data_IF_654025279040
#
_entry.id   IF_654025279040
#
_cell.length_a   1.000
_cell.length_b   1.000
_cell.length_c   1.000
_cell.angle_alpha   90.00
_cell.angle_beta   90.00
_cell.angle_gamma   90.00
#
_symmetry.space_group_name_H-M   'P 1'
#
loop_
_entity.id
_entity.type
_entity.pdbx_description
1 polymer ?
#
# COMPACT_ATOMS: atom_id res chain seq x y z
N UNK A 1 37.07 -19.52 -13.44
CA UNK A 1 35.41 -20.33 -13.67
C UNK A 1 34.69 -19.43 -12.16
N UNK A 2 34.13 -18.16 -12.97
CA UNK A 2 32.82 -17.88 -11.93
C UNK A 2 31.99 -18.36 -12.49
N UNK A 3 30.94 -18.54 -10.92
CA UNK A 3 29.63 -17.91 -10.75
C UNK A 3 29.19 -18.29 -9.48
N UNK A 4 29.41 -17.15 -8.56
CA UNK A 4 28.70 -16.90 -7.50
C UNK A 4 27.28 -17.18 -7.44
N UNK A 5 26.22 -17.84 -7.06
CA UNK A 5 25.18 -18.02 -7.57
C UNK A 5 24.50 -18.17 -6.18
N UNK A 6 23.42 -16.83 -5.65
CA UNK A 6 22.86 -16.39 -4.67
C UNK A 6 23.37 -15.34 -4.34
N UNK A 7 22.18 -14.83 -5.26
CA UNK A 7 21.78 -13.03 -5.11
C UNK A 7 21.26 -13.16 -3.43
N UNK A 8 21.87 -12.22 -2.92
CA UNK A 8 20.89 -12.17 -1.24
C UNK A 8 19.43 -11.23 -2.14
N UNK A 9 18.66 -11.75 -1.08
CA UNK A 9 17.17 -11.74 -1.66
C UNK A 9 17.16 -10.07 -0.66
N UNK A 10 17.30 -9.03 -1.58
CA UNK A 10 16.83 -7.83 -1.04
C UNK A 10 15.34 -8.08 -0.22
N UNK A 11 15.03 -7.11 0.98
CA UNK A 11 13.54 -7.30 1.35
C UNK A 11 12.47 -7.63 -0.30
N UNK A 12 12.33 -7.80 -0.49
CA UNK A 12 11.06 -7.49 -1.36
C UNK A 12 9.97 -7.27 -0.43
N UNK A 13 9.25 -6.60 -1.55
CA UNK A 13 7.93 -5.83 -0.78
C UNK A 13 6.71 -6.38 -1.00
N UNK A 14 6.59 -7.29 0.16
CA UNK A 14 5.05 -8.19 0.55
C UNK A 14 3.82 -7.61 0.32
N UNK A 15 2.57 -7.74 -0.04
CA UNK A 15 1.46 -7.19 -0.12
C UNK A 15 0.62 -7.37 1.28
N UNK A 16 0.80 -6.23 1.77
CA UNK A 16 0.32 -6.08 3.36
C UNK A 16 -1.25 -6.15 3.59
N UNK A 17 -1.86 -6.87 2.45
CA UNK A 17 -3.52 -7.35 2.59
C UNK A 17 -3.44 -8.40 3.10
N UNK A 18 -4.11 -8.30 4.32
CA UNK A 18 -4.63 -10.05 5.06
C UNK A 18 -5.05 -10.80 4.04
N UNK A 19 -4.08 -12.08 4.01
CA UNK A 19 -4.69 -13.57 3.22
C UNK A 19 -4.00 -13.24 1.68
N UNK A 20 -2.94 -12.33 1.88
CA UNK A 20 -2.00 -12.36 0.55
C UNK A 20 -0.69 -12.34 0.89
N UNK A 21 0.10 -12.83 0.18
CA UNK A 21 1.26 -13.79 0.09
C UNK A 21 2.12 -13.11 -0.89
N UNK A 22 1.75 -12.98 -1.84
CA UNK A 22 2.40 -12.14 -2.84
C UNK A 22 3.29 -11.10 -2.40
N UNK A 23 4.41 -11.03 -3.30
CA UNK A 23 5.58 -10.46 -3.04
C UNK A 23 6.41 -9.71 -4.12
N UNK A 24 6.85 -8.71 -4.12
CA UNK A 24 7.07 -8.04 -5.49
C UNK A 24 9.07 -7.05 -5.71
N UNK A 25 9.45 -6.98 -6.40
CA UNK A 25 11.14 -6.27 -6.10
C UNK A 25 10.95 -5.18 -5.90
N UNK A 26 9.67 -4.42 -6.76
CA UNK A 26 9.67 -3.01 -6.32
C UNK A 26 8.02 -2.49 -5.74
N UNK A 27 8.23 -1.33 -5.08
CA UNK A 27 6.59 -0.95 -4.51
C UNK A 27 5.43 -0.47 -5.95
N UNK A 28 6.38 -0.13 -6.60
CA UNK A 28 5.00 -0.17 -7.94
C UNK A 28 4.51 -1.41 -8.14
N UNK A 29 5.00 -2.19 -8.92
CA UNK A 29 4.19 -3.40 -8.83
C UNK A 29 3.41 -3.87 -8.20
N UNK A 30 3.74 -3.70 -6.30
CA UNK A 30 2.81 -4.23 -5.38
C UNK A 30 1.77 -3.46 -5.14
N UNK A 31 1.26 -2.21 -5.45
CA UNK A 31 0.91 -1.26 -5.36
C UNK A 31 0.07 -1.34 -6.66
N UNK A 32 0.14 -1.78 -7.69
CA UNK A 32 -0.77 -2.05 -8.98
C UNK A 32 -1.41 -3.13 -8.35
N UNK A 33 -0.81 -4.25 -7.91
CA UNK A 33 -0.96 -5.45 -7.52
C UNK A 33 -2.54 -5.15 -6.54
N UNK A 34 -2.52 -4.78 -5.57
CA UNK A 34 -3.18 -3.78 -4.10
C UNK A 34 -4.28 -3.54 -5.27
N UNK A 35 -4.07 -2.50 -6.18
CA UNK A 35 -5.53 -2.05 -6.41
C UNK A 35 -5.97 -3.01 -7.49
N UNK A 36 -5.38 -3.69 -8.46
CA UNK A 36 -6.45 -5.00 -9.24
C UNK A 36 -6.86 -6.19 -9.12
N UNK A 37 -6.30 -6.67 -8.15
CA UNK A 37 -6.36 -8.06 -7.53
C UNK A 37 -7.27 -8.20 -6.46
N UNK A 38 -7.71 -7.09 -5.44
CA UNK A 38 -7.80 -6.92 -4.45
C UNK A 38 -9.32 -6.37 -4.32
N UNK A 39 -10.43 -6.73 -3.42
CA UNK A 39 -11.51 -5.54 -3.58
C UNK A 39 -11.31 -4.57 -2.98
N UNK A 40 -12.61 -3.29 -3.30
CA UNK A 40 -12.11 -2.19 -3.15
C UNK A 40 -12.57 -2.05 -1.56
N UNK A 41 -12.20 -1.06 -0.86
CA UNK A 41 -12.33 -0.72 0.48
C UNK A 41 -13.45 0.15 0.19
N UNK A 42 -14.01 0.18 1.41
CA UNK A 42 -15.33 1.01 2.33
C UNK A 42 -14.48 2.15 3.29
N UNK A 43 -14.17 3.58 2.95
CA UNK A 43 -13.72 4.32 3.96
C UNK A 43 -14.63 4.21 5.06
N UNK A 44 -14.45 3.58 6.10
CA UNK A 44 -15.21 4.12 7.67
C UNK A 44 -15.09 5.44 7.98
N UNK A 45 -14.59 6.10 7.54
CA UNK A 45 -14.77 7.92 7.68
C UNK A 45 -15.95 8.30 7.16
N UNK A 46 -16.17 8.25 5.67
CA UNK A 46 -16.37 9.11 4.48
C UNK A 46 -17.70 8.22 3.75
N UNK A 47 -17.44 6.58 3.49
CA UNK A 47 -17.97 5.74 2.59
C UNK A 47 -17.62 6.03 1.71
N UNK A 48 -16.49 6.43 1.09
CA UNK A 48 -15.75 6.34 -0.35
C UNK A 48 -15.21 4.74 -0.61
N UNK A 49 -15.76 4.27 -1.81
CA UNK A 49 -14.67 3.09 -2.33
C UNK A 49 -13.48 3.40 -2.63
N UNK A 50 -12.64 3.28 -2.52
CA UNK A 50 -11.05 3.13 -2.49
C UNK A 50 -10.39 2.20 -2.78
N UNK A 51 -9.46 1.90 -3.73
CA UNK A 51 -8.64 0.62 -3.27
C UNK A 51 -7.76 0.21 -2.17
N UNK A 52 -7.92 -1.22 -2.04
CA UNK A 52 -6.98 -1.56 -0.74
C UNK A 52 -5.70 -1.42 -0.91
N UNK A 53 -5.10 -1.42 0.31
CA UNK A 53 -4.02 -1.51 0.42
C UNK A 53 -3.57 0.21 0.37
N UNK A 54 -2.25 0.41 0.06
CA UNK A 54 -1.26 2.08 0.02
C UNK A 54 -2.60 2.57 -0.12
N UNK A 55 -3.58 3.24 -0.95
CA UNK A 55 -4.50 3.54 -1.52
C UNK A 55 -5.76 4.11 -0.38
N UNK A 56 -5.81 2.74 0.00
CA UNK A 56 -6.86 3.03 1.25
C UNK A 56 -5.92 3.95 2.50
N UNK A 57 -4.78 3.32 2.56
CA UNK A 57 -3.97 4.36 3.70
C UNK A 57 -3.79 5.86 3.63
N UNK A 58 -3.46 6.02 2.26
CA UNK A 58 -3.32 7.14 1.50
C UNK A 58 -4.20 8.35 1.90
N UNK A 59 -5.37 7.36 1.04
CA UNK A 59 -6.77 8.20 1.29
C UNK A 59 -7.29 8.68 2.90
N UNK A 60 -6.96 8.04 4.34
CA UNK A 60 -7.07 7.76 5.13
C UNK A 60 -6.24 9.09 5.71
N UNK A 61 -5.02 9.27 5.84
CA UNK A 61 -4.38 10.18 6.08
C UNK A 61 -3.87 11.27 5.39
N UNK A 62 -4.19 11.37 3.80
CA UNK A 62 -4.46 12.67 3.47
C UNK A 62 -5.51 13.05 3.72
N UNK A 63 -6.76 12.64 3.81
CA UNK A 63 -8.49 13.62 3.45
C UNK A 63 -9.07 13.35 4.54
N UNK A 64 -8.21 12.74 5.59
CA UNK A 64 -8.88 12.83 7.16
C UNK A 64 -7.54 13.01 8.25
N UNK A 65 -8.16 12.88 9.19
CA UNK A 65 -7.54 13.61 10.93
C UNK A 65 -7.19 12.16 11.33
N UNK A 66 -6.08 12.09 11.92
CA UNK A 66 -6.16 10.65 12.66
C UNK A 66 -6.59 10.45 14.42
N UNK A 67 -7.87 11.37 14.23
CA UNK A 67 -8.62 11.43 15.72
C UNK A 67 -10.06 11.07 14.92
N UNK A 68 -10.22 11.49 13.69
CA UNK A 68 -11.12 10.19 13.26
C UNK A 68 -10.94 9.36 12.35
N UNK A 69 -10.01 9.21 11.87
CA UNK A 69 -9.42 7.27 11.39
C UNK A 69 -9.51 6.77 13.18
N UNK A 70 -8.81 7.18 13.99
CA UNK A 70 -8.96 6.48 14.96
C UNK A 70 -10.56 6.07 16.04
N UNK A 71 -11.71 7.11 15.98
CA UNK A 71 -12.65 6.81 15.74
C UNK A 71 -13.86 5.85 15.14
N UNK A 72 -13.48 6.09 13.81
CA UNK A 72 -13.94 5.13 12.37
C UNK A 72 -13.46 3.94 12.67
N UNK A 73 -12.23 3.59 12.94
CA UNK A 73 -11.56 1.90 12.94
C UNK A 73 -11.14 1.59 14.17
N UNK A 74 -11.42 1.95 15.71
CA UNK A 74 -11.04 1.78 16.97
C UNK A 74 -9.87 1.41 16.77
N UNK A 75 -9.01 2.64 16.41
CA UNK A 75 -7.94 1.71 16.49
C UNK A 75 -6.80 2.81 17.31
N UNK A 76 -5.87 2.30 17.35
CA UNK A 76 -4.57 2.35 18.39
C UNK A 76 -3.82 2.96 17.79
N UNK A 77 -2.83 3.91 18.77
CA UNK A 77 -1.66 5.02 18.51
C UNK A 77 -0.40 4.07 17.86
N UNK A 78 -0.20 2.54 17.63
CA UNK A 78 0.57 2.00 16.85
C UNK A 78 0.29 1.73 15.75
N UNK A 79 -1.16 1.60 15.56
CA UNK A 79 -2.07 1.41 14.32
C UNK A 79 -1.90 2.51 13.26
N UNK A 80 -1.89 3.46 13.87
CA UNK A 80 -1.60 5.28 13.27
C UNK A 80 -0.42 5.01 13.02
N UNK A 81 0.37 4.77 13.68
CA UNK A 81 2.21 5.03 13.59
C UNK A 81 2.55 3.92 12.48
N UNK A 82 2.22 2.66 12.50
CA UNK A 82 2.61 1.60 11.83
C UNK A 82 2.10 2.08 10.02
N UNK A 83 1.15 2.80 9.82
CA UNK A 83 0.12 3.05 8.31
C UNK A 83 0.90 4.07 8.00
N UNK A 84 0.97 5.25 9.34
CA UNK A 84 1.63 6.44 8.80
C UNK A 84 3.56 6.22 8.31
N UNK A 85 3.74 4.88 8.80
CA UNK A 85 5.36 4.55 8.29
C UNK A 85 5.45 3.69 6.96
N UNK A 86 4.25 3.17 6.83
CA UNK A 86 3.98 2.46 5.80
C UNK A 86 4.02 3.27 4.54
N UNK A 87 3.01 4.21 4.67
CA UNK A 87 2.61 5.70 3.68
C UNK A 87 4.05 6.07 3.65
N UNK A 88 4.60 6.76 4.17
CA UNK A 88 5.86 6.89 4.20
C UNK A 88 7.22 6.40 3.07
N UNK A 89 6.94 5.06 3.58
CA UNK A 89 8.03 4.14 2.98
C UNK A 89 7.73 4.42 1.71
N UNK A 90 6.19 3.42 1.19
CA UNK A 90 6.40 3.55 -0.11
C UNK A 90 6.16 4.79 -0.82
N UNK A 91 5.55 6.37 -0.51
CA UNK A 91 5.95 7.34 -0.85
C UNK A 91 8.16 7.70 -1.53
N UNK A 92 8.45 7.36 -0.40
CA UNK A 92 10.07 7.81 -1.02
C UNK A 92 10.66 6.15 -1.56
N UNK A 93 9.94 5.55 -1.98
CA UNK A 93 10.58 3.94 -2.67
C UNK A 93 9.84 4.25 -4.20
N UNK A 94 8.33 4.72 -4.34
CA UNK A 94 8.03 4.07 -5.26
C UNK A 94 7.79 5.83 -5.54
N UNK A 95 7.56 5.68 -7.63
CA UNK A 95 7.04 6.51 -8.55
C UNK A 95 5.43 6.54 -8.52
N UNK A 96 4.93 6.70 -8.29
CA UNK A 96 3.29 6.88 -7.71
C UNK A 96 2.74 7.54 -9.36
N UNK A 97 3.13 8.15 -10.10
CA UNK A 97 3.16 9.01 -11.43
C UNK A 97 2.67 7.93 -11.94
N UNK A 98 3.94 7.33 -12.58
CA UNK A 98 3.94 5.95 -12.67
C UNK A 98 2.99 5.00 -12.92
N UNK A 99 2.83 4.77 -11.60
CA UNK A 99 1.81 3.40 -11.02
C UNK A 99 0.17 3.94 -11.63
N UNK A 100 0.28 4.84 -11.66
CA UNK A 100 -1.07 6.26 -11.99
C UNK A 100 -1.19 5.70 -13.32
N UNK A 101 -0.06 5.51 -14.38
CA UNK A 101 -0.11 5.91 -15.83
C UNK A 101 -0.49 3.98 -15.90
N UNK A 102 0.60 3.59 -15.46
CA UNK A 102 0.00 1.84 -15.77
C UNK A 102 -1.24 1.72 -15.06
N UNK A 103 -1.94 2.26 -14.75
CA UNK A 103 -3.43 1.83 -13.82
C UNK A 103 -4.28 2.37 -14.74
N UNK A 104 -4.50 3.59 -15.72
CA UNK A 104 -4.98 4.10 -16.41
C UNK A 104 -4.56 3.69 -18.26
N UNK A 105 -3.40 3.36 -18.45
CA UNK A 105 -3.22 2.53 -19.68
C UNK A 105 -3.50 1.11 -19.89
N UNK A 106 -3.96 0.42 -18.53
CA UNK A 106 -4.26 -0.87 -18.60
C UNK A 106 -6.07 -1.23 -18.90
N UNK A 107 -6.86 0.65 -18.97
CA UNK A 107 -8.52 0.23 -19.25
C UNK A 107 -8.75 -0.03 -20.79
#
# INVERSE_FOLDING_TARGET
MFVAGGIACMPGWECGIDGCESAFDDPEDTIVHQTTEHERHECAVCGTIVPEGYFAIRHAFDEHTRAEFVRAYDADADAVREREEIKAAVEDNADLRAVVERLNGSG
#
